data_IF_350712751855
#
_entry.id   IF_350712751855
#
_cell.length_a   1.000
_cell.length_b   1.000
_cell.length_c   1.000
_cell.angle_alpha   90.00
_cell.angle_beta   90.00
_cell.angle_gamma   90.00
#
_symmetry.space_group_name_H-M   'P 1'
#
loop_
_entity.id
_entity.type
_entity.pdbx_description
1 polymer ?
#
# COMPACT_ATOMS: atom_id res chain seq x y z
N UNK A 1 -5.35 -31.23 -2.18
CA UNK A 1 -4.61 -30.20 -1.38
C UNK A 1 -3.35 -30.72 -0.77
N UNK A 2 -2.12 -30.48 -1.14
CA UNK A 2 -0.96 -31.39 -0.46
C UNK A 2 -0.68 -30.55 0.77
N UNK A 3 -0.68 -30.91 1.67
CA UNK A 3 0.04 -30.48 3.27
C UNK A 3 1.32 -30.72 3.16
N UNK A 4 1.76 -29.46 3.25
CA UNK A 4 4.05 -29.13 3.53
C UNK A 4 4.12 -29.60 5.03
N UNK A 5 4.40 -31.14 4.92
CA UNK A 5 4.73 -31.84 6.50
C UNK A 5 6.28 -31.62 6.83
N UNK A 6 7.22 -30.62 6.15
CA UNK A 6 8.52 -30.94 6.25
C UNK A 6 8.71 -29.68 6.23
N UNK A 7 9.49 -29.10 7.58
CA UNK A 7 10.12 -27.60 7.71
C UNK A 7 10.99 -27.71 6.11
N UNK A 8 11.96 -28.44 5.76
CA UNK A 8 13.03 -28.16 4.75
C UNK A 8 12.27 -27.82 3.20
N UNK A 9 10.94 -28.38 3.06
CA UNK A 9 10.09 -28.05 2.13
C UNK A 9 9.30 -26.52 1.79
N UNK A 10 9.26 -26.33 3.20
CA UNK A 10 8.99 -24.75 3.48
C UNK A 10 10.46 -23.98 3.03
N UNK A 11 11.71 -24.49 3.15
CA UNK A 11 12.59 -23.06 2.95
C UNK A 11 12.60 -23.59 1.64
N UNK A 12 12.45 -24.27 0.59
CA UNK A 12 12.51 -24.44 -0.43
C UNK A 12 11.43 -23.79 -1.51
N UNK A 13 10.47 -23.23 -0.63
CA UNK A 13 9.47 -22.04 -1.44
C UNK A 13 10.50 -21.00 -1.56
N UNK A 14 11.22 -20.46 -0.40
CA UNK A 14 11.76 -19.09 -0.84
C UNK A 14 13.31 -19.26 -1.98
N UNK A 15 13.31 -20.62 -2.42
CA UNK A 15 14.18 -20.51 -3.15
C UNK A 15 13.49 -20.56 -4.56
N UNK A 16 12.29 -20.07 -5.03
CA UNK A 16 11.30 -20.43 -6.26
C UNK A 16 12.18 -18.90 -6.91
N UNK A 17 12.42 -18.66 -7.86
CA UNK A 17 12.33 -17.50 -8.67
C UNK A 17 11.56 -16.57 -8.55
N UNK A 18 9.96 -16.79 -8.28
CA UNK A 18 8.88 -15.87 -8.19
C UNK A 18 9.23 -14.99 -6.60
N UNK A 19 9.84 -15.75 -5.65
CA UNK A 19 9.77 -15.12 -4.27
C UNK A 19 10.99 -14.18 -4.28
N UNK A 20 12.08 -14.21 -5.36
CA UNK A 20 13.22 -13.29 -5.82
C UNK A 20 12.41 -12.32 -6.60
N UNK A 21 11.80 -12.21 -7.64
CA UNK A 21 10.60 -11.33 -7.86
C UNK A 21 10.06 -10.56 -7.26
N UNK A 22 8.87 -11.36 -6.39
CA UNK A 22 8.60 -10.83 -5.09
C UNK A 22 9.66 -9.57 -3.55
N UNK A 23 10.48 -10.03 -3.93
CA UNK A 23 11.46 -9.18 -2.57
C UNK A 23 12.02 -8.27 -3.87
N UNK A 24 12.39 -8.26 -4.70
CA UNK A 24 12.68 -6.98 -5.26
C UNK A 24 11.33 -6.57 -5.73
N UNK A 25 9.95 -6.82 -5.80
CA UNK A 25 8.94 -5.64 -6.06
C UNK A 25 8.54 -4.98 -4.87
N UNK A 26 8.92 -5.79 -3.82
CA UNK A 26 8.74 -5.46 -2.19
C UNK A 26 9.57 -4.00 -1.60
N UNK A 27 10.75 -4.26 -2.29
CA UNK A 27 12.16 -3.34 -2.04
C UNK A 27 11.90 -2.20 -2.95
N UNK A 28 11.46 -2.27 -4.07
CA UNK A 28 11.32 -1.29 -5.02
C UNK A 28 10.09 -0.44 -4.66
N UNK A 29 8.65 -1.28 -3.87
CA UNK A 29 7.64 -0.76 -3.56
C UNK A 29 7.55 -0.27 -2.18
N UNK A 30 8.67 -0.50 -1.31
CA UNK A 30 9.08 0.41 0.16
C UNK A 30 10.12 1.11 -0.23
N UNK A 31 10.82 0.97 -0.58
CA UNK A 31 12.19 2.45 -0.69
C UNK A 31 11.57 3.29 -0.99
N UNK A 32 10.76 3.90 -2.49
CA UNK A 32 10.48 5.14 -2.98
C UNK A 32 9.14 5.79 -1.62
N UNK A 33 8.42 5.27 -1.67
CA UNK A 33 7.54 5.43 0.47
C UNK A 33 8.71 6.22 1.56
N UNK A 34 9.44 5.34 1.48
CA UNK A 34 10.74 5.84 2.81
C UNK A 34 11.03 7.01 2.87
N UNK A 35 11.64 6.79 0.98
CA UNK A 35 13.02 8.03 1.11
C UNK A 35 11.70 9.53 0.49
N UNK A 36 10.07 9.16 -0.12
CA UNK A 36 9.66 10.43 -0.15
C UNK A 36 9.55 11.22 1.07
N UNK A 37 8.81 10.17 2.34
CA UNK A 37 8.48 10.57 3.71
C UNK A 37 9.74 11.12 4.23
N UNK A 38 11.13 10.75 4.64
CA UNK A 38 12.31 11.27 4.40
C UNK A 38 12.81 12.54 3.67
N UNK A 39 12.87 12.54 2.22
CA UNK A 39 12.79 13.95 1.90
C UNK A 39 11.93 15.18 2.38
N UNK A 40 10.96 14.64 2.64
CA UNK A 40 9.54 15.31 2.68
C UNK A 40 9.96 16.15 3.70
N UNK A 41 10.25 15.13 5.11
CA UNK A 41 10.77 15.71 6.50
C UNK A 41 12.25 16.85 6.67
N UNK A 42 12.57 16.49 5.50
CA UNK A 42 14.03 17.41 5.78
C UNK A 42 13.74 18.51 5.08
N UNK A 43 12.99 18.50 3.69
CA UNK A 43 12.25 19.82 3.53
C UNK A 43 11.66 20.52 4.42
N UNK A 44 10.52 20.28 5.16
CA UNK A 44 9.91 20.60 6.16
C UNK A 44 10.97 21.10 7.33
N UNK A 45 12.19 20.82 7.97
CA UNK A 45 12.50 20.76 8.82
C UNK A 45 13.90 21.97 8.28
N UNK A 46 14.10 22.20 6.80
CA UNK A 46 14.90 23.08 6.68
C UNK A 46 13.97 24.40 6.03
N UNK A 47 12.69 24.43 5.29
CA UNK A 47 11.80 24.86 5.95
C UNK A 47 11.31 25.99 7.43
N UNK A 48 11.59 25.32 8.18
CA UNK A 48 12.15 25.91 9.82
C UNK A 48 10.67 25.50 10.56
N UNK A 49 9.57 24.55 9.77
CA UNK A 49 8.09 23.52 10.24
C UNK A 49 8.80 23.15 11.30
N UNK A 50 8.02 23.44 12.39
CA UNK A 50 8.07 23.13 14.01
C UNK A 50 7.79 21.49 13.85
N UNK A 51 8.76 20.55 14.62
CA UNK A 51 8.29 18.87 14.90
C UNK A 51 7.37 18.77 15.19
N UNK A 52 6.12 19.46 15.90
CA UNK A 52 4.55 19.28 15.54
C UNK A 52 4.41 18.87 14.61
N UNK A 53 4.34 19.53 13.52
CA UNK A 53 3.49 19.61 12.08
C UNK A 53 4.62 18.11 11.36
N UNK A 54 5.46 18.03 11.85
CA UNK A 54 6.26 16.71 11.23
C UNK A 54 5.41 14.98 12.30
N UNK A 55 5.15 15.30 13.38
CA UNK A 55 4.18 14.73 14.51
C UNK A 55 3.02 14.63 13.56
N UNK A 56 2.66 15.62 12.95
CA UNK A 56 1.41 15.55 12.33
C UNK A 56 1.54 14.82 10.81
N UNK A 57 2.70 14.59 10.80
CA UNK A 57 2.52 13.86 9.30
C UNK A 57 2.31 12.23 9.56
N UNK A 58 3.30 11.76 10.97
CA UNK A 58 2.95 10.42 11.63
C UNK A 58 1.55 10.33 11.63
N UNK A 59 0.72 10.67 11.76
CA UNK A 59 -1.22 10.57 11.53
C UNK A 59 -1.68 9.79 10.29
N UNK A 60 -0.71 10.60 9.29
CA UNK A 60 -0.99 9.86 8.15
C UNK A 60 -0.75 7.81 8.36
N UNK A 61 0.14 7.87 9.08
CA UNK A 61 0.35 6.29 9.25
C UNK A 61 -0.83 5.58 10.47
N UNK A 62 -1.51 6.44 11.02
CA UNK A 62 -2.27 6.07 11.65
C UNK A 62 -3.78 5.67 10.89
N UNK A 63 -3.76 6.34 9.61
CA UNK A 63 -4.83 6.89 8.45
C UNK A 63 -4.77 5.84 7.87
N UNK A 64 -3.43 5.04 7.51
CA UNK A 64 -3.12 3.76 7.20
C UNK A 64 -3.32 2.11 7.92
N UNK A 65 -3.36 2.82 9.33
CA UNK A 65 -3.92 1.68 10.11
C UNK A 65 -5.78 1.75 10.55
N UNK A 66 -6.51 2.76 9.95
CA UNK A 66 -7.59 2.91 9.71
C UNK A 66 -8.29 2.15 8.47
N UNK A 67 -6.97 1.90 7.49
CA UNK A 67 -7.46 0.64 6.60
C UNK A 67 -8.43 -0.16 6.76
N UNK A 68 -8.10 -0.79 7.91
CA UNK A 68 -8.89 -2.13 8.12
C UNK A 68 -10.41 -1.90 8.08
N UNK A 69 -11.18 -0.69 8.76
CA UNK A 69 -12.24 -0.29 8.34
C UNK A 69 -12.91 0.30 7.06
N UNK A 70 -12.15 0.80 6.38
CA UNK A 70 -12.84 1.34 5.04
C UNK A 70 -12.30 -0.02 3.77
N UNK A 71 -11.50 -0.72 4.56
CA UNK A 71 -11.52 -2.02 2.83
C UNK A 71 -12.77 -2.95 3.16
N UNK A 72 -13.57 -3.14 4.15
CA UNK A 72 -14.69 -3.91 4.04
C UNK A 72 -16.12 -3.10 3.21
N UNK A 73 -15.53 -1.79 3.32
CA UNK A 73 -16.48 -0.47 2.67
C UNK A 73 -16.40 -0.53 1.19
N UNK A 74 -15.36 -0.40 0.82
CA UNK A 74 -14.49 -0.58 -0.70
C UNK A 74 -15.12 -1.79 -1.37
N UNK A 75 -14.52 -2.80 -0.54
CA UNK A 75 -14.79 -4.35 -0.78
C UNK A 75 -16.22 -4.62 -1.00
N UNK A 76 -16.97 -4.42 -0.53
CA UNK A 76 -18.72 -4.47 0.05
C UNK A 76 -19.42 -3.38 -1.37
N UNK A 77 -18.86 -2.17 -1.59
CA UNK A 77 -19.86 -1.50 -1.99
C UNK A 77 -19.32 -1.19 -3.69
N UNK A 78 -20.56 -2.23 -4.72
CA UNK A 78 -20.48 -2.31 -6.13
C UNK A 78 -20.82 -0.93 -6.64
N UNK A 79 -19.97 -0.60 -6.91
CA UNK A 79 -20.39 0.86 -7.41
C UNK A 79 -21.41 0.27 -8.57
N UNK A 80 -22.70 1.02 -9.24
CA UNK A 80 -23.57 0.52 -9.98
C UNK A 80 -23.61 1.05 -11.21
N UNK A 81 -22.62 1.63 -11.59
CA UNK A 81 -22.19 0.88 -13.42
C UNK A 81 -20.87 0.61 -13.74
N UNK A 82 -19.80 1.11 -13.20
CA UNK A 82 -18.55 0.79 -13.81
C UNK A 82 -17.92 -0.52 -13.00
N UNK A 83 -18.93 -1.25 -11.94
CA UNK A 83 -18.69 -2.90 -11.63
C UNK A 83 -19.08 -3.51 -12.53
N UNK A 84 -19.90 -3.29 -13.10
CA UNK A 84 -20.77 -3.81 -14.78
C UNK A 84 -19.75 -4.09 -15.45
N UNK A 85 -19.14 -3.08 -15.85
CA UNK A 85 -17.91 -3.40 -16.99
C UNK A 85 -16.74 -3.78 -17.02
N UNK A 86 -15.97 -3.55 -15.61
CA UNK A 86 -14.79 -3.59 -15.12
C UNK A 86 -14.76 -4.47 -14.44
N UNK A 87 -15.87 -4.74 -13.46
CA UNK A 87 -15.18 -5.96 -12.62
C UNK A 87 -14.97 -4.78 -10.99
N UNK A 88 -15.07 -5.50 -9.66
CA UNK A 88 -14.75 -4.65 -8.23
C UNK A 88 -13.77 -3.73 -8.43
N UNK A 89 -12.54 -4.51 -8.23
CA UNK A 89 -11.07 -3.94 -8.38
C UNK A 89 -10.65 -2.98 -9.57
N UNK A 90 -11.25 -2.74 -10.45
CA UNK A 90 -10.75 -1.71 -11.57
C UNK A 90 -10.98 -0.77 -11.09
N UNK A 91 -12.75 -0.38 -11.08
CA UNK A 91 -13.39 -0.18 -10.96
C UNK A 91 -12.78 0.92 -9.73
N UNK A 92 -12.89 0.13 -8.55
CA UNK A 92 -12.16 1.26 -7.94
C UNK A 92 -10.70 1.65 -7.64
N UNK A 93 -9.87 0.90 -8.76
CA UNK A 93 -8.60 1.92 -9.04
C UNK A 93 -8.78 2.61 -9.95
N UNK A 94 -9.76 3.32 -10.84
CA UNK A 94 -9.84 3.89 -11.42
C UNK A 94 -10.82 4.98 -10.11
N UNK A 95 -11.54 4.66 -9.56
CA UNK A 95 -12.09 6.18 -9.03
C UNK A 95 -10.81 6.26 -7.68
N UNK A 96 -10.04 5.81 -7.59
CA UNK A 96 -8.91 6.04 -6.60
C UNK A 96 -8.04 6.99 -7.42
N UNK A 97 -7.94 6.82 -8.51
CA UNK A 97 -6.99 7.22 -9.91
C UNK A 97 -7.37 8.96 -9.85
N UNK A 98 -8.79 8.94 -10.03
CA UNK A 98 -9.94 9.85 -10.13
C UNK A 98 -9.86 10.95 -9.40
N UNK A 99 -9.83 10.15 -7.93
CA UNK A 99 -10.18 11.14 -6.98
C UNK A 99 -8.28 11.77 -6.60
N UNK A 100 -7.71 10.86 -6.62
CA UNK A 100 -6.44 11.71 -6.75
C UNK A 100 -6.14 12.70 -7.83
N UNK A 101 -6.60 12.25 -9.22
CA UNK A 101 -6.25 14.12 -9.91
C UNK A 101 -7.42 14.87 -9.62
N UNK A 102 -8.50 14.55 -9.24
CA UNK A 102 -9.50 15.92 -8.97
C UNK A 102 -9.13 16.29 -7.54
N UNK A 103 -8.05 16.38 -6.93
CA UNK A 103 -7.11 17.17 -6.08
C UNK A 103 -6.17 17.74 -6.50
#
# INVERSE_FOLDING_TARGET
MKTVTTWRQAFSIYTKPRVWGMIFLGFSAGLPFLLVFSTLSAWLRDEGVARSVIGFFSWVGITYSIKVFWSPIVDRLPLPLLTKLLGKRRSWMLLAQIGIASG
#
